data_IF_946917236892
#
_entry.id   IF_946917236892
#
_cell.length_a   1.000
_cell.length_b   1.000
_cell.length_c   1.000
_cell.angle_alpha   90.00
_cell.angle_beta   90.00
_cell.angle_gamma   90.00
#
_symmetry.space_group_name_H-M   'P 1'
#
loop_
_entity.id
_entity.type
_entity.pdbx_description
1 polymer ?
#
# COMPACT_ATOMS: atom_id res chain seq x y z
N UNK A 1 13.60 6.14 -10.68
CA UNK A 1 13.61 5.21 -11.89
C UNK A 1 12.39 4.07 -11.52
N UNK A 2 12.12 3.38 -10.41
CA UNK A 2 11.58 2.45 -10.58
C UNK A 2 9.77 2.35 -10.63
N UNK A 3 9.48 3.88 -9.63
CA UNK A 3 8.39 4.33 -9.65
C UNK A 3 7.66 4.88 -11.31
N UNK A 4 8.55 5.17 -12.40
CA UNK A 4 8.18 5.34 -13.61
C UNK A 4 7.79 4.13 -14.24
N UNK A 5 8.40 2.99 -14.19
CA UNK A 5 7.73 1.89 -14.74
C UNK A 5 6.71 1.14 -14.47
N UNK A 6 6.32 1.39 -13.08
CA UNK A 6 4.84 1.08 -12.41
C UNK A 6 3.70 1.70 -12.62
N UNK A 7 4.15 3.01 -12.97
CA UNK A 7 2.96 4.06 -13.82
C UNK A 7 3.01 4.06 -15.02
N UNK A 8 3.86 3.59 -15.78
CA UNK A 8 3.78 3.01 -17.50
C UNK A 8 3.40 1.92 -17.50
N UNK A 9 3.63 0.64 -16.65
CA UNK A 9 3.03 -0.64 -16.62
C UNK A 9 1.63 -0.42 -16.20
N UNK A 10 0.87 0.27 -15.82
CA UNK A 10 -0.34 0.23 -15.22
C UNK A 10 -1.23 1.30 -16.09
N UNK A 11 -0.25 2.36 -17.00
CA UNK A 11 -1.02 2.92 -18.06
C UNK A 11 -0.59 2.87 -19.55
N UNK A 12 -0.45 1.51 -19.67
CA UNK A 12 0.20 0.97 -21.07
C UNK A 12 -0.60 1.54 -22.71
N UNK A 13 -1.86 2.49 -21.95
CA UNK A 13 -2.88 2.49 -23.71
C UNK A 13 -3.46 4.29 -23.64
N UNK A 14 -2.78 4.79 -22.45
CA UNK A 14 -3.60 6.57 -21.93
C UNK A 14 -2.21 7.20 -21.96
N UNK A 15 -2.24 8.40 -22.54
CA UNK A 15 -1.34 9.60 -22.43
C UNK A 15 -1.61 9.69 -20.44
N UNK A 16 -0.33 9.59 -20.66
CA UNK A 16 -0.09 9.46 -18.91
C UNK A 16 -0.36 10.90 -18.43
N UNK A 17 -1.34 11.23 -17.74
CA UNK A 17 -1.33 12.68 -17.09
C UNK A 17 0.02 12.88 -16.40
N UNK A 18 0.46 14.28 -15.84
CA UNK A 18 1.98 14.64 -15.53
C UNK A 18 1.88 14.37 -14.56
N UNK A 19 2.71 13.24 -14.06
CA UNK A 19 2.48 12.45 -12.91
C UNK A 19 3.19 13.58 -11.88
N UNK A 20 2.42 14.06 -11.02
CA UNK A 20 2.31 14.61 -9.40
C UNK A 20 4.12 14.36 -9.14
N UNK A 21 4.86 15.44 -8.87
CA UNK A 21 6.06 15.91 -8.81
C UNK A 21 5.97 14.83 -7.07
N UNK A 22 4.66 14.65 -6.02
CA UNK A 22 4.88 13.82 -5.34
C UNK A 22 4.84 12.43 -5.39
N UNK A 23 5.06 11.36 -6.46
CA UNK A 23 5.45 10.24 -6.87
C UNK A 23 6.77 10.32 -7.46
N UNK A 24 7.50 11.19 -7.76
CA UNK A 24 9.14 10.91 -7.89
C UNK A 24 10.01 10.77 -7.41
N UNK A 25 9.62 10.68 -5.77
CA UNK A 25 10.70 10.38 -4.84
C UNK A 25 10.86 8.78 -4.75
N UNK A 26 12.03 8.36 -4.47
CA UNK A 26 12.38 6.94 -4.21
C UNK A 26 12.16 6.50 -3.08
N UNK A 27 12.04 6.85 -2.17
CA UNK A 27 11.55 7.00 -0.85
C UNK A 27 10.74 7.78 0.11
N UNK A 28 9.75 7.27 0.95
CA UNK A 28 8.85 7.77 1.91
C UNK A 28 8.60 7.04 3.13
N UNK A 29 8.44 7.80 3.74
CA UNK A 29 8.36 7.49 5.43
C UNK A 29 6.48 7.63 5.35
N UNK A 30 6.13 6.05 5.87
CA UNK A 30 4.82 6.37 6.61
C UNK A 30 4.93 6.53 7.66
N UNK A 31 3.78 7.10 8.48
CA UNK A 31 3.33 7.12 9.97
C UNK A 31 1.95 6.89 9.88
N UNK A 32 1.72 6.45 11.06
CA UNK A 32 0.11 6.01 11.38
C UNK A 32 0.39 6.69 12.74
N UNK A 33 -1.14 7.57 13.04
CA UNK A 33 -2.11 7.80 14.39
C UNK A 33 -3.22 7.34 13.98
N UNK A 34 -3.16 6.57 15.57
CA UNK A 34 -4.17 5.35 15.65
C UNK A 34 -5.46 6.75 16.88
N UNK A 35 -6.52 6.92 16.86
CA UNK A 35 -7.21 7.89 17.09
C UNK A 35 -8.22 6.36 17.90
N UNK A 36 -8.35 6.25 19.61
CA UNK A 36 -9.28 5.23 20.01
C UNK A 36 -10.40 5.16 19.12
N UNK A 37 -11.18 6.19 18.95
CA UNK A 37 -12.28 6.00 18.95
C UNK A 37 -12.72 6.41 17.42
N UNK A 38 -11.81 7.05 17.04
CA UNK A 38 -12.29 7.88 15.22
C UNK A 38 -11.15 7.09 14.23
N UNK A 39 -10.43 5.96 14.13
CA UNK A 39 -9.76 5.31 13.48
C UNK A 39 -8.38 5.85 13.60
N UNK A 40 -8.25 5.81 12.25
CA UNK A 40 -6.39 6.17 11.89
C UNK A 40 -6.33 7.48 10.70
N UNK A 41 -5.10 8.02 11.02
CA UNK A 41 -4.54 9.11 10.02
C UNK A 41 -3.11 8.54 9.70
N UNK A 42 -3.15 8.42 8.21
CA UNK A 42 -1.81 8.02 7.77
C UNK A 42 -1.10 9.31 6.81
N UNK A 43 0.63 9.38 7.80
CA UNK A 43 0.90 10.36 6.54
C UNK A 43 1.98 10.01 6.31
N UNK A 44 2.33 10.18 5.08
CA UNK A 44 3.10 9.52 3.99
C UNK A 44 3.95 11.00 3.76
N UNK A 45 5.21 10.66 4.32
CA UNK A 45 6.24 11.94 4.41
C UNK A 45 7.36 11.68 2.75
N UNK A 46 8.01 12.94 2.31
CA UNK A 46 8.97 12.92 1.01
C UNK A 46 10.18 12.53 1.77
N UNK A 47 11.27 12.59 1.63
CA UNK A 47 12.76 12.34 2.05
C UNK A 47 12.95 13.93 2.65
N UNK A 48 12.40 15.12 1.87
CA UNK A 48 12.45 16.56 2.60
C UNK A 48 11.79 16.75 4.25
N UNK A 49 10.70 15.77 4.75
CA UNK A 49 9.98 15.62 5.41
C UNK A 49 8.93 16.55 5.45
N UNK A 50 8.11 16.54 4.11
CA UNK A 50 6.74 17.28 3.79
C UNK A 50 5.89 16.12 3.59
N UNK A 51 4.54 16.18 3.69
CA UNK A 51 3.47 15.30 4.29
C UNK A 51 3.02 14.81 2.23
N UNK A 52 3.37 14.56 1.55
CA UNK A 52 3.53 14.12 0.27
C UNK A 52 2.20 13.48 0.15
N UNK A 53 1.59 12.57 0.76
CA UNK A 53 0.64 12.17 0.88
C UNK A 53 0.02 11.76 2.44
N UNK A 54 -1.62 11.73 2.17
CA UNK A 54 -2.60 11.47 3.40
C UNK A 54 -3.53 10.85 3.46
N UNK A 55 -3.71 9.99 4.19
CA UNK A 55 -4.95 8.96 3.91
C UNK A 55 -5.88 9.13 5.84
N UNK A 56 -7.34 9.09 5.68
CA UNK A 56 -7.88 9.56 7.02
C UNK A 56 -8.39 7.62 6.63
N UNK A 57 -8.86 6.58 7.87
CA UNK A 57 -9.85 5.95 8.10
C UNK A 57 -10.46 5.79 9.09
N UNK A 58 -11.83 5.83 8.72
CA UNK A 58 -12.51 5.47 9.90
C UNK A 58 -12.97 4.30 10.68
N UNK A 59 -13.08 4.49 12.00
CA UNK A 59 -13.27 2.89 12.90
C UNK A 59 -14.49 2.30 12.32
N UNK A 60 -14.03 1.23 12.79
CA UNK A 60 -15.77 0.70 12.78
C UNK A 60 -16.39 0.47 11.17
N UNK A 61 -15.81 0.46 10.15
CA UNK A 61 -16.19 -0.24 8.48
C UNK A 61 -16.16 -1.65 9.02
N UNK A 62 -17.08 -2.01 7.61
CA UNK A 62 -17.09 -3.70 7.53
C UNK A 62 -16.38 -3.84 6.61
N UNK A 63 -16.46 -2.71 5.51
CA UNK A 63 -15.82 -2.82 4.41
C UNK A 63 -14.46 -1.74 4.48
N UNK A 64 -13.35 -2.36 3.43
CA UNK A 64 -12.24 -1.00 3.55
C UNK A 64 -12.76 0.42 2.03
N UNK A 65 -12.70 1.35 2.71
CA UNK A 65 -12.59 2.07 1.60
C UNK A 65 -11.69 3.43 2.20
N UNK A 66 -10.12 3.29 1.50
CA UNK A 66 -9.14 3.67 2.02
C UNK A 66 -9.28 5.32 0.63
N UNK A 67 -8.97 6.16 1.27
CA UNK A 67 -8.62 7.14 -0.21
C UNK A 67 -7.34 8.03 -0.08
N UNK A 68 -6.74 8.31 -0.38
CA UNK A 68 -5.20 8.84 -0.79
C UNK A 68 -5.52 10.12 -1.15
N UNK A 69 -5.32 11.46 -0.25
CA UNK A 69 -4.88 12.61 -0.84
C UNK A 69 -3.94 13.56 -0.57
N UNK A 70 -3.70 14.47 -1.74
CA UNK A 70 -2.26 15.33 -1.74
C UNK A 70 -1.90 15.74 -0.22
N UNK A 71 -2.77 16.10 0.46
CA UNK A 71 -2.61 16.67 1.78
C UNK A 71 -3.58 16.59 3.20
N UNK A 72 -3.73 17.07 4.56
CA UNK A 72 -4.28 16.96 5.24
C UNK A 72 -5.69 17.73 4.96
N UNK A 73 -5.67 18.76 4.29
CA UNK A 73 -6.98 19.12 3.73
C UNK A 73 -7.93 18.21 3.32
N UNK A 74 -7.14 17.18 2.42
CA UNK A 74 -8.24 16.26 1.47
C UNK A 74 -8.72 17.07 0.12
N UNK A 75 -8.45 18.27 -0.10
CA UNK A 75 -8.34 19.01 -1.18
C UNK A 75 -8.52 18.29 -2.35
N UNK A 76 -7.92 17.76 -2.64
CA UNK A 76 -7.59 16.10 -4.07
C UNK A 76 -7.44 15.10 -3.61
N UNK A 77 -7.75 14.55 -4.16
CA UNK A 77 -8.42 12.92 -3.92
C UNK A 77 -7.36 11.79 -5.08
N UNK A 78 -6.58 11.34 -4.81
CA UNK A 78 -5.40 10.81 -6.02
C UNK A 78 -5.87 9.53 -6.32
N UNK A 79 -6.27 8.56 -5.18
CA UNK A 79 -6.71 7.59 -5.44
C UNK A 79 -7.81 7.41 -4.28
N UNK A 80 -9.14 6.33 -4.54
CA UNK A 80 -9.97 5.31 -4.05
C UNK A 80 -9.45 3.96 -4.25
N UNK A 81 -9.41 3.63 -2.87
CA UNK A 81 -9.13 1.94 -2.76
C UNK A 81 -10.23 1.23 -1.63
N UNK A 82 -10.46 0.40 -2.49
CA UNK A 82 -11.89 -0.63 -1.93
C UNK A 82 -12.36 -2.20 -2.06
N UNK A 83 -12.33 -2.91 -0.68
CA UNK A 83 -12.75 -3.88 -1.09
C UNK A 83 -14.39 -4.58 -0.68
N UNK A 84 -14.92 -5.33 -1.42
CA UNK A 84 -16.22 -5.82 -1.40
C UNK A 84 -16.40 -6.82 -0.34
N UNK A 85 -14.75 -7.24 -0.30
CA UNK A 85 -15.00 -8.38 0.60
C UNK A 85 -15.08 -8.09 2.37
N UNK A 86 -15.84 -8.66 2.91
CA UNK A 86 -15.69 -8.10 4.84
C UNK A 86 -14.88 -9.20 5.66
N UNK A 87 -14.51 -10.38 4.70
CA UNK A 87 -13.21 -11.17 5.06
C UNK A 87 -11.86 -10.96 4.68
N UNK A 88 -10.96 -10.79 5.32
CA UNK A 88 -9.82 -10.53 4.58
C UNK A 88 -9.04 -11.74 4.25
N UNK A 89 -9.80 -13.25 4.04
CA UNK A 89 -8.91 -14.19 3.17
C UNK A 89 -9.51 -14.07 1.93
N UNK A 90 -8.11 -13.84 1.05
CA UNK A 90 -8.62 -14.03 -0.27
C UNK A 90 -8.70 -12.17 -0.86
N UNK A 91 -8.92 -11.50 0.02
CA UNK A 91 -9.67 -9.79 -0.12
C UNK A 91 -8.88 -9.03 -1.42
N UNK A 92 -9.59 -8.85 -2.92
CA UNK A 92 -9.09 -8.06 -3.65
C UNK A 92 -9.53 -6.64 -2.96
N UNK A 93 -8.37 -5.55 -3.71
CA UNK A 93 -8.32 -4.24 -2.74
C UNK A 93 -8.28 -3.02 -4.32
N UNK A 94 -9.35 -3.25 -4.96
CA UNK A 94 -9.56 -2.40 -6.30
C UNK A 94 -9.23 -1.03 -6.01
N UNK A 95 -8.25 -0.43 -7.10
CA UNK A 95 -7.83 0.54 -6.65
C UNK A 95 -8.28 1.72 -8.09
N UNK A 96 -8.66 2.79 -8.01
CA UNK A 96 -9.63 3.63 -8.47
C UNK A 96 -8.74 4.95 -8.97
N UNK A 97 -8.68 5.67 -10.20
CA UNK A 97 -8.00 6.96 -10.21
C UNK A 97 -9.53 8.28 -10.16
N UNK A 98 -9.75 8.75 -9.10
CA UNK A 98 -10.75 9.39 -9.06
C UNK A 98 -11.02 10.94 -10.39
N UNK A 99 -9.10 10.91 -10.50
CA UNK A 99 -9.36 12.41 -11.16
C UNK A 99 -9.87 11.96 -12.82
N UNK A 100 -9.49 10.95 -12.74
CA UNK A 100 -10.23 9.99 -14.30
C UNK A 100 -11.32 9.57 -14.35
N UNK A 101 -12.45 10.34 -13.74
CA UNK A 101 -13.73 9.95 -13.32
C UNK A 101 -13.76 8.64 -12.52
N UNK A 102 -12.82 7.83 -11.42
CA UNK A 102 -13.06 6.81 -10.98
C UNK A 102 -12.54 5.47 -11.75
N UNK A 103 -11.87 5.78 -12.68
CA UNK A 103 -11.38 4.66 -13.75
C UNK A 103 -10.48 3.58 -13.06
N UNK A 104 -10.68 2.11 -12.81
CA UNK A 104 -10.10 1.04 -12.20
C UNK A 104 -8.85 1.30 -12.90
N UNK A 105 -7.63 1.39 -12.22
CA UNK A 105 -6.13 1.47 -12.64
C UNK A 105 -5.61 -0.06 -12.73
N UNK A 106 -5.94 -0.99 -11.22
CA UNK A 106 -5.28 -2.06 -10.59
C UNK A 106 -6.07 -2.73 -9.51
N UNK A 107 -5.38 -3.72 -9.11
CA UNK A 107 -5.94 -4.45 -7.64
C UNK A 107 -4.74 -5.02 -6.91
N UNK A 108 -4.91 -5.29 -5.92
CA UNK A 108 -3.91 -5.63 -4.66
C UNK A 108 -5.01 -7.04 -4.45
N UNK A 109 -4.56 -8.30 -4.82
CA UNK A 109 -5.20 -9.24 -4.05
C UNK A 109 -3.86 -10.02 -3.08
N UNK A 110 -4.81 -10.78 -1.84
CA UNK A 110 -4.00 -11.16 -0.72
C UNK A 110 -4.24 -12.71 -1.56
N UNK A 111 -2.93 -13.54 -1.52
CA UNK A 111 -2.82 -14.88 -1.41
C UNK A 111 -3.45 -15.86 -0.65
N UNK A 112 -4.79 -15.73 0.17
CA UNK A 112 -5.54 -16.75 0.62
C UNK A 112 -4.94 -17.48 1.74
N UNK A 113 -4.88 -18.50 1.63
CA UNK A 113 -3.96 -19.65 2.35
C UNK A 113 -2.60 -19.75 2.48
N UNK A 114 -1.98 -19.24 1.20
CA UNK A 114 -0.50 -19.37 1.31
C UNK A 114 -0.27 -18.12 2.13
N UNK A 115 -0.81 -17.04 2.54
CA UNK A 115 -0.52 -15.77 3.12
C UNK A 115 -0.93 -16.02 5.08
N UNK A 116 -1.29 -17.47 4.89
CA UNK A 116 -1.25 -18.22 6.54
C UNK A 116 0.00 -18.24 6.98
N UNK A 117 0.94 -18.56 6.45
CA UNK A 117 2.40 -19.00 7.02
C UNK A 117 3.42 -17.58 6.42
N UNK A 118 3.25 -16.79 5.48
CA UNK A 118 3.88 -16.04 4.84
C UNK A 118 3.02 -14.65 4.17
N UNK A 119 2.86 -13.67 4.36
CA UNK A 119 1.94 -12.91 4.08
C UNK A 119 2.57 -12.14 1.87
N UNK A 120 1.22 -12.85 1.34
CA UNK A 120 1.84 -12.64 -0.37
C UNK A 120 0.68 -11.64 -0.51
N UNK A 121 0.56 -11.11 -1.28
CA UNK A 121 -0.06 -9.85 -2.36
C UNK A 121 0.37 -9.74 -3.78
N UNK A 122 -0.47 -10.11 -4.36
CA UNK A 122 -0.49 -9.95 -6.20
C UNK A 122 -0.91 -8.35 -6.52
N UNK A 123 0.28 -8.34 -7.73
CA UNK A 123 -0.41 -6.81 -8.35
C UNK A 123 -1.32 -7.39 -9.55
N UNK A 124 -2.48 -7.17 -9.69
CA UNK A 124 -3.35 -6.72 -10.90
C UNK A 124 -3.68 -5.79 -11.68
N UNK A 125 -2.83 -5.51 -13.22
CA UNK A 125 -3.54 -4.55 -14.26
C UNK A 125 -5.47 -4.28 -14.09
N UNK A 126 -5.69 -3.42 -14.94
CA UNK A 126 -7.11 -3.11 -15.05
C UNK A 126 -7.69 -3.72 -15.30
N UNK A 127 -7.17 -5.12 -16.64
CA UNK A 127 -7.86 -6.27 -16.88
C UNK A 127 -7.48 -7.53 -15.97
N UNK A 128 -6.95 -7.54 -14.84
CA UNK A 128 -7.17 -8.51 -13.96
C UNK A 128 -6.15 -9.65 -13.82
N UNK A 129 -4.81 -9.33 -14.71
CA UNK A 129 -4.03 -10.10 -15.33
C UNK A 129 -2.67 -10.08 -14.05
N UNK A 130 -1.97 -10.73 -13.59
CA UNK A 130 -1.11 -10.56 -12.11
C UNK A 130 -0.26 -10.03 -12.78
N UNK A 131 0.66 -8.98 -12.57
CA UNK A 131 1.64 -8.14 -13.32
C UNK A 131 2.84 -8.27 -11.99
N UNK A 132 2.94 -8.66 -10.80
CA UNK A 132 3.58 -8.77 -9.41
C UNK A 132 3.64 -8.98 -8.51
N UNK A 133 4.07 -9.20 -7.63
CA UNK A 133 4.03 -9.54 -6.00
C UNK A 133 4.81 -8.68 -5.24
N UNK A 134 3.89 -8.31 -3.90
CA UNK A 134 4.41 -8.10 -2.72
C UNK A 134 4.74 -9.46 -1.84
N UNK A 135 5.70 -9.56 -1.09
CA UNK A 135 5.75 -11.06 -0.55
C UNK A 135 6.33 -10.58 1.34
N UNK A 136 6.28 -10.95 2.03
CA UNK A 136 7.20 -10.68 3.11
C UNK A 136 8.66 -11.52 3.23
N UNK A 137 9.47 -11.15 3.65
CA UNK A 137 10.77 -11.23 3.77
C UNK A 137 11.52 -12.65 3.81
N UNK A 138 10.84 -13.27 5.39
CA UNK A 138 11.42 -14.56 5.02
C UNK A 138 9.95 -15.24 5.52
N UNK A 139 9.95 -16.54 5.13
CA UNK A 139 9.03 -17.25 6.25
C UNK A 139 9.01 -18.00 7.61
N UNK A 140 10.58 -18.05 7.60
CA UNK A 140 10.87 -18.14 9.18
C UNK A 140 11.10 -16.94 10.09
N UNK A 141 10.91 -15.78 9.70
CA UNK A 141 10.78 -14.42 10.66
C UNK A 141 9.35 -14.35 11.26
N UNK A 142 8.37 -14.54 9.66
CA UNK A 142 7.14 -14.56 9.84
C UNK A 142 6.67 -15.47 10.76
N UNK A 143 7.13 -16.49 10.61
CA UNK A 143 6.54 -17.98 11.64
C UNK A 143 7.40 -17.58 13.16
N UNK A 144 8.14 -17.18 13.37
CA UNK A 144 8.72 -16.47 14.79
C UNK A 144 7.74 -15.39 15.26
N UNK A 145 7.25 -14.62 14.25
CA UNK A 145 6.86 -13.76 14.69
C UNK A 145 5.49 -13.84 15.12
N UNK A 146 4.72 -14.71 14.78
CA UNK A 146 3.31 -15.45 14.78
C UNK A 146 3.30 -16.41 15.92
N UNK A 147 4.18 -16.82 16.70
CA UNK A 147 4.28 -18.27 17.82
C UNK A 147 5.40 -17.23 19.11
N UNK A 148 6.29 -16.44 18.65
CA UNK A 148 6.49 -16.26 19.73
C UNK A 148 6.85 -15.00 20.28
N UNK A 149 7.37 -13.84 19.24
CA UNK A 149 7.47 -12.76 19.77
C UNK A 149 7.10 -11.27 18.14
N UNK A 150 5.92 -11.54 18.03
CA UNK A 150 5.11 -10.80 17.07
C UNK A 150 4.97 -9.04 17.08
N UNK A 151 5.96 -8.69 18.08
CA UNK A 151 5.48 -7.40 18.19
C UNK A 151 6.94 -6.82 18.44
N UNK A 152 8.51 -7.90 18.42
CA UNK A 152 9.89 -7.48 18.74
C UNK A 152 10.40 -7.81 17.55
N UNK A 153 9.90 -8.15 16.17
CA UNK A 153 10.90 -8.66 14.78
C UNK A 153 10.08 -8.14 14.04
N UNK A 154 11.40 -6.48 13.49
CA UNK A 154 10.82 -6.33 12.02
C UNK A 154 9.97 -6.62 11.21
N UNK A 155 8.81 -6.09 10.58
CA UNK A 155 8.31 -7.02 9.10
C UNK A 155 8.85 -6.13 8.07
N UNK A 156 9.48 -6.80 7.30
CA UNK A 156 9.84 -6.34 5.73
C UNK A 156 9.33 -7.26 4.75
N UNK A 157 8.86 -6.11 3.67
CA UNK A 157 8.05 -6.52 2.17
C UNK A 157 8.74 -6.23 0.99
N UNK A 158 8.67 -7.39 -0.14
CA UNK A 158 9.30 -7.27 -1.38
C UNK A 158 8.54 -7.08 -1.73
N UNK A 159 8.67 -5.89 -2.79
CA UNK A 159 7.53 -5.85 -3.75
C UNK A 159 8.67 -6.16 -5.53
N UNK A 160 7.89 -6.60 -6.06
CA UNK A 160 8.51 -6.90 -7.72
C UNK A 160 6.99 -6.70 -8.92
N UNK A 161 7.17 -6.26 -9.97
CA UNK A 161 7.03 -6.63 -11.26
C UNK A 161 7.46 -7.42 -11.70
N UNK A 162 6.65 -8.47 -12.54
CA UNK A 162 7.75 -9.68 -13.23
C UNK A 162 9.03 -10.01 -12.10
N UNK A 163 10.07 -9.70 -12.87
CA UNK A 163 11.41 -10.36 -12.00
C UNK A 163 12.11 -8.89 -11.97
N UNK A 164 11.22 -7.45 -11.69
CA UNK A 164 12.27 -6.38 -11.18
C UNK A 164 11.85 -6.38 -10.28
N UNK A 165 12.60 -6.12 -8.93
CA UNK A 165 12.26 -5.37 -7.93
C UNK A 165 12.10 -4.07 -7.92
N UNK A 166 10.42 -3.85 -7.52
CA UNK A 166 10.24 -2.46 -7.37
C UNK A 166 9.87 -1.36 -6.02
N UNK A 167 10.04 -2.06 -4.96
CA UNK A 167 9.73 -1.91 -3.97
C UNK A 167 9.89 -2.10 -2.90
N UNK A 168 10.83 -1.70 -1.48
CA UNK A 168 10.51 -2.44 -0.18
C UNK A 168 10.11 -1.57 1.06
N UNK A 169 9.24 -2.41 1.56
CA UNK A 169 8.58 -2.12 2.98
C UNK A 169 8.85 -2.49 3.45
N UNK A 170 9.96 -1.77 5.10
CA UNK A 170 10.58 -2.12 5.87
C UNK A 170 9.48 -1.08 7.38
N UNK A 171 9.20 -2.21 8.22
CA UNK A 171 8.39 -1.62 9.62
C UNK A 171 9.49 -1.70 10.82
N UNK A 172 9.33 -0.30 11.00
CA UNK A 172 10.45 -0.07 12.26
C UNK A 172 9.74 -0.38 13.63
N UNK A 173 11.00 -0.55 14.61
CA UNK A 173 10.39 -1.43 16.26
C UNK A 173 10.43 -0.37 16.68
N UNK A 174 9.11 0.06 17.30
CA UNK A 174 8.59 1.09 18.08
C UNK A 174 7.26 0.55 18.62
N UNK A 175 6.72 0.59 19.78
CA UNK A 175 5.88 -0.05 20.03
C UNK A 175 4.40 1.14 20.51
N UNK A 176 5.28 2.26 20.09
CA UNK A 176 4.39 3.36 20.68
C UNK A 176 4.25 4.45 19.21
N UNK A 177 5.21 4.58 18.40
CA UNK A 177 4.84 4.57 16.27
C UNK A 177 4.97 3.84 15.58
N UNK A 178 4.05 3.61 14.87
CA UNK A 178 4.43 2.23 13.87
C UNK A 178 4.76 3.55 12.51
N UNK A 179 5.90 3.33 11.76
CA UNK A 179 6.42 3.76 10.96
C UNK A 179 7.27 2.67 10.23
N UNK A 180 6.69 2.99 8.51
CA UNK A 180 6.89 2.14 7.62
C UNK A 180 8.16 3.42 6.38
N UNK A 181 9.13 2.46 6.42
CA UNK A 181 9.85 2.78 5.35
C UNK A 181 9.41 2.19 3.68
N UNK A 182 9.31 3.06 2.62
CA UNK A 182 9.01 2.88 1.71
C UNK A 182 10.31 2.97 0.65
N UNK A 183 11.00 2.09 0.44
CA UNK A 183 12.33 2.69 -0.93
C UNK A 183 12.13 1.96 -1.92
#
# INVERSE_FOLDING_TARGET
>A
LHWSIFVEAVYMNSELPPVLSQFQHNTYLIRQKIFKLFGAAFHIYDPAGNVAFYSKQKAFKLKEDIRIYTNEDMSMELLTIRTESILDFGATYHVNDPQQGGVHIGSLRRKGLKSIIRDEWVFLNAAGQEIGLIQEDSAALALLRRFYLGWLLPQQYDGTLGNVPVCNFKRNFNPFVSKVTLD
#
